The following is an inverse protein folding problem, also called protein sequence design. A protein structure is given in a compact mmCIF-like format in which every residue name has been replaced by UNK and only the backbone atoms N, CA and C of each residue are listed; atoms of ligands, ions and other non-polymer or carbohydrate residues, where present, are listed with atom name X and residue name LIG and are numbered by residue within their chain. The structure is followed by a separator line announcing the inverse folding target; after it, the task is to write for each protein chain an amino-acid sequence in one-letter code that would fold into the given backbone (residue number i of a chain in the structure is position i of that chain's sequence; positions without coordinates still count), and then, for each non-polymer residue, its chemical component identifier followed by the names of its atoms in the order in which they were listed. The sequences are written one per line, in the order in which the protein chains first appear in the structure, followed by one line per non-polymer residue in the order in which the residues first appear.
data_IF_558829188209
#
_entry.id   IF_558829188209
#
_cell.length_a   1.000
_cell.length_b   1.000
_cell.length_c   1.000
_cell.angle_alpha   90.00
_cell.angle_beta   90.00
_cell.angle_gamma   90.00
#
_symmetry.space_group_name_H-M   'P 1'
#
loop_
_entity.id
_entity.type
_entity.pdbx_description
1 polymer ?
#
# COMPACT_ATOMS: atom_id res chain seq x y z
N UNK A 1 13.74 8.69 18.54
CA UNK A 1 12.44 8.75 18.62
C UNK A 1 11.83 9.67 17.50
N UNK A 2 12.10 11.08 16.65
CA UNK A 2 11.28 11.72 16.09
C UNK A 2 11.25 11.49 14.60
N UNK A 3 12.37 10.90 14.41
CA UNK A 3 12.35 10.63 13.23
C UNK A 3 11.55 9.21 12.71
N UNK A 4 12.03 8.38 13.62
CA UNK A 4 10.95 7.14 13.56
C UNK A 4 9.15 7.11 13.44
N UNK A 5 8.60 8.12 14.05
CA UNK A 5 7.70 8.36 14.43
C UNK A 5 6.71 9.45 12.91
N UNK A 6 7.74 10.03 12.73
CA UNK A 6 7.84 10.48 10.99
C UNK A 6 7.67 9.63 9.89
N UNK A 7 8.97 8.36 10.20
CA UNK A 7 8.74 7.51 9.10
C UNK A 7 7.36 6.64 9.52
N UNK A 8 6.93 6.43 10.33
CA UNK A 8 5.50 5.58 10.50
C UNK A 8 4.55 6.28 9.75
N UNK A 9 4.21 7.66 10.16
CA UNK A 9 3.05 8.41 10.04
C UNK A 9 3.08 8.68 8.64
N UNK A 10 4.69 8.57 7.68
CA UNK A 10 4.70 8.35 6.32
C UNK A 10 4.12 7.20 5.45
N UNK A 11 4.38 6.09 5.94
CA UNK A 11 4.31 5.28 5.70
C UNK A 11 2.61 4.64 5.84
N UNK A 12 2.12 5.09 6.97
CA UNK A 12 0.84 4.91 6.86
C UNK A 12 -0.25 5.40 6.23
N UNK A 13 0.37 6.87 5.78
CA UNK A 13 0.06 8.18 4.98
C UNK A 13 0.14 7.22 3.40
N UNK A 14 1.46 6.72 2.73
CA UNK A 14 1.38 5.73 1.89
C UNK A 14 0.10 4.79 1.79
N UNK A 15 0.12 4.07 2.62
CA UNK A 15 -1.03 3.09 2.55
C UNK A 15 -2.31 3.35 2.18
N UNK A 16 -2.58 4.55 2.95
CA UNK A 16 -4.06 5.00 3.06
C UNK A 16 -4.27 5.38 1.75
N UNK A 17 -3.01 6.42 1.35
CA UNK A 17 -3.44 6.99 -0.53
C UNK A 17 -3.78 5.44 -1.31
N UNK A 18 -2.90 4.61 -1.07
CA UNK A 18 -2.67 3.52 -2.47
C UNK A 18 -4.02 2.44 -2.12
N UNK A 19 -4.53 2.89 -0.94
CA UNK A 19 -5.88 1.95 -0.76
C UNK A 19 -7.10 2.76 -1.18
N UNK A 20 -6.92 3.80 -1.30
CA UNK A 20 -7.78 4.98 -1.81
C UNK A 20 -8.03 4.60 -3.62
N UNK A 21 -6.52 4.50 -3.81
CA UNK A 21 -6.45 4.84 -5.28
C UNK A 21 -7.06 3.92 -5.61
N UNK A 22 -6.23 2.08 -5.23
CA UNK A 22 -6.73 0.67 -5.53
C UNK A 22 -8.11 0.63 -5.53
N UNK A 23 -9.33 1.48 -4.67
CA UNK A 23 -10.09 1.13 -4.43
C UNK A 23 -11.18 2.05 -5.57
N UNK A 24 -10.60 3.27 -5.82
CA UNK A 24 -11.28 4.10 -7.13
C UNK A 24 -10.88 3.47 -8.34
N UNK A 25 -9.79 2.81 -8.74
CA UNK A 25 -9.27 2.06 -9.89
C UNK A 25 -9.60 1.32 -9.97
N UNK A 26 -10.41 0.05 -9.07
CA UNK A 26 -10.93 -0.85 -9.23
C UNK A 26 -12.88 -0.62 -9.51
N UNK A 27 -13.21 0.76 -9.01
CA UNK A 27 -14.54 1.05 -9.33
C UNK A 27 -14.45 1.34 -11.13
N UNK A 28 -13.80 2.43 -11.09
CA UNK A 28 -13.44 2.50 -12.41
C UNK A 28 -13.22 1.43 -13.44
N UNK A 29 -12.63 0.53 -13.18
CA UNK A 29 -12.14 -0.90 -14.14
C UNK A 29 -14.12 -1.88 -14.72
N UNK A 30 -14.78 -1.71 -13.02
CA UNK A 30 -16.11 -2.52 -13.62
C UNK A 30 -16.92 -1.60 -13.80
N UNK A 31 -16.79 -0.14 -13.54
CA UNK A 31 -17.42 0.70 -14.55
C UNK A 31 -17.39 0.37 -16.28
N UNK A 32 -16.20 0.40 -16.69
CA UNK A 32 -15.61 0.42 -18.10
C UNK A 32 -15.97 -0.96 -18.99
N UNK A 33 -15.83 -2.01 -17.90
CA UNK A 33 -15.80 -3.41 -18.27
C UNK A 33 -17.50 -3.56 -18.69
N UNK A 34 -18.51 -2.59 -17.82
CA UNK A 34 -19.87 -3.08 -17.89
C UNK A 34 -20.29 -2.61 -19.29
N UNK A 35 -19.98 -1.17 -19.38
CA UNK A 35 -19.80 -0.10 -20.48
C UNK A 35 -19.54 -1.51 -22.03
N UNK A 36 -18.25 -1.97 -22.05
CA UNK A 36 -17.57 -2.82 -22.96
C UNK A 36 -18.81 -3.67 -23.15
N UNK A 37 -19.27 -4.54 -22.06
CA UNK A 37 -20.31 -5.61 -22.30
C UNK A 37 -21.50 -4.95 -22.88
N UNK A 38 -22.30 -4.20 -22.42
CA UNK A 38 -23.36 -3.22 -22.88
C UNK A 38 -23.22 -3.18 -24.56
N UNK A 39 -21.90 -2.39 -24.97
CA UNK A 39 -21.29 -2.51 -26.11
C UNK A 39 -21.16 -3.69 -27.34
N UNK A 40 -20.33 -4.64 -26.60
CA UNK A 40 -20.37 -5.38 -27.34
C UNK A 40 -21.38 -6.15 -27.95
N UNK A 41 -22.15 -6.15 -26.88
CA UNK A 41 -23.52 -6.63 -27.69
C UNK A 41 -24.36 -6.37 -28.75
N UNK A 42 -24.73 -5.07 -28.99
CA UNK A 42 -25.18 -4.32 -29.86
C UNK A 42 -24.34 -4.21 -30.97
N UNK A 43 -23.19 -3.55 -31.29
CA UNK A 43 -22.23 -2.88 -31.26
C UNK A 43 -20.91 -3.60 -32.57
N UNK A 44 -21.38 -3.66 -33.87
CA UNK A 44 -20.48 -5.11 -34.55
C UNK A 44 -20.03 -4.47 -35.90
N UNK A 45 -18.50 -5.03 -36.16
CA UNK A 45 -18.28 -4.29 -37.76
C UNK A 45 -16.90 -3.97 -37.47
N UNK A 46 -16.03 -3.48 -38.02
CA UNK A 46 -14.25 -3.61 -37.89
C UNK A 46 -13.86 -2.01 -36.77
N UNK A 47 -14.64 -1.00 -37.23
CA UNK A 47 -14.47 0.08 -35.70
C UNK A 47 -14.49 -0.89 -33.98
N UNK A 48 -15.81 -1.65 -33.92
CA UNK A 48 -16.13 -2.24 -32.68
C UNK A 48 -14.98 -2.90 -32.38
N UNK A 49 -14.27 -4.23 -33.07
CA UNK A 49 -13.16 -4.51 -33.14
C UNK A 49 -11.99 -3.87 -32.94
N UNK A 50 -11.67 -3.06 -33.20
CA UNK A 50 -10.55 -1.99 -32.86
C UNK A 50 -11.13 -1.43 -31.14
N UNK A 51 -11.83 -0.97 -31.47
CA UNK A 51 -12.44 -0.37 -29.74
C UNK A 51 -12.21 -1.77 -28.76
N UNK A 52 -13.04 -2.43 -29.41
CA UNK A 52 -12.81 -3.99 -28.25
C UNK A 52 -11.17 -4.36 -27.78
N UNK A 53 -10.32 -4.36 -28.79
CA UNK A 53 -9.19 -4.59 -28.75
C UNK A 53 -8.44 -3.31 -27.94
N UNK A 54 -8.74 -2.01 -28.04
CA UNK A 54 -7.89 -0.71 -27.49
C UNK A 54 -8.52 -1.13 -26.24
N UNK A 55 -9.82 -2.04 -25.47
CA UNK A 55 -10.20 -1.75 -24.15
C UNK A 55 -9.81 -2.63 -23.56
N UNK A 56 -9.74 -3.69 -23.99
CA UNK A 56 -9.32 -4.89 -23.47
C UNK A 56 -7.83 -4.71 -22.95
N UNK A 57 -6.81 -4.14 -23.70
CA UNK A 57 -5.45 -3.75 -23.34
C UNK A 57 -5.70 -2.58 -22.02
N UNK A 58 -6.49 -1.94 -22.24
CA UNK A 58 -6.50 -0.64 -21.04
C UNK A 58 -6.80 -1.20 -19.85
N UNK A 59 -8.02 -2.39 -19.75
CA UNK A 59 -8.47 -2.84 -18.87
C UNK A 59 -7.31 -4.34 -18.37
N UNK A 60 -6.68 -4.65 -19.24
CA UNK A 60 -5.51 -5.29 -18.86
C UNK A 60 -3.94 -4.40 -18.09
N UNK A 61 -4.00 -3.08 -18.55
CA UNK A 61 -2.79 -2.06 -17.65
C UNK A 61 -3.71 -1.67 -16.28
N UNK A 62 -4.30 -1.36 -16.40
CA UNK A 62 -5.49 -0.70 -15.11
C UNK A 62 -5.21 -1.87 -14.25
N UNK A 63 -5.62 -3.60 -14.75
CA UNK A 63 -5.30 -4.42 -13.74
C UNK A 63 -3.70 -4.35 -13.39
N UNK A 64 -2.69 -4.06 -13.99
CA UNK A 64 -1.84 -4.17 -13.11
C UNK A 64 -0.94 -3.14 -12.70
N UNK A 65 -1.64 -1.82 -12.83
CA UNK A 65 -1.19 -1.40 -11.88
C UNK A 65 -1.92 -1.30 -10.37
N UNK A 66 -3.16 -2.08 -10.56
CA UNK A 66 -4.02 -2.24 -9.07
C UNK A 66 -3.29 -3.22 -8.81
N UNK A 67 -2.87 -4.33 -9.04
CA UNK A 67 -2.03 -4.85 -8.40
C UNK A 67 -0.85 -4.67 -7.81
N UNK A 68 -0.18 -3.68 -8.87
CA UNK A 68 1.84 -3.42 -8.01
C UNK A 68 0.85 -1.96 -6.99
N UNK A 69 -0.68 -1.49 -6.78
CA UNK A 69 -0.75 -1.43 -5.55
C UNK A 69 -0.91 -2.00 -4.41
N UNK A 70 -1.55 -2.83 -4.39
CA UNK A 70 -1.97 -4.14 -3.81
C UNK A 70 0.01 -4.90 -2.68
N UNK A 71 0.74 -4.24 -3.76
CA UNK A 71 2.12 -5.15 -3.61
C UNK A 71 2.29 -3.94 -2.60
N UNK A 72 2.43 -2.44 -2.81
CA UNK A 72 2.71 -1.31 -2.30
C UNK A 72 2.27 -1.00 -1.20
N UNK A 73 0.83 -1.91 -0.99
CA UNK A 73 0.51 -1.71 0.53
C UNK A 73 0.93 -2.63 1.11
N UNK A 74 1.51 -3.93 0.91
CA UNK A 74 1.68 -4.95 1.33
C UNK A 74 3.44 -4.43 2.22
N UNK A 75 4.24 -4.10 0.89
CA UNK A 75 5.63 -3.42 1.52
C UNK A 75 5.12 -2.89 2.64
N UNK A 76 4.36 -1.10 2.49
CA UNK A 76 4.15 -0.51 3.62
C UNK A 76 3.72 -0.72 5.08
N UNK A 77 2.75 -1.98 4.64
CA UNK A 77 1.88 -2.26 6.29
C UNK A 77 3.37 -3.52 6.45
N UNK A 78 3.94 -4.26 5.78
CA UNK A 78 5.16 -4.93 6.14
C UNK A 78 5.88 -4.00 7.17
N UNK A 79 6.79 -3.18 6.22
CA UNK A 79 7.81 -1.90 6.83
C UNK A 79 7.55 -1.45 8.38
N UNK A 80 6.40 -0.91 8.64
CA UNK A 80 5.69 -0.33 9.44
C UNK A 80 5.38 -1.91 10.43
N UNK A 81 5.23 -3.05 10.60
CA UNK A 81 5.30 -3.91 11.59
C UNK A 81 6.53 -4.36 12.27
N UNK A 82 7.80 -4.38 10.98
CA UNK A 82 8.91 -4.54 11.26
C UNK A 82 9.75 -3.29 12.40
N UNK A 83 9.31 -1.86 11.65
CA UNK A 83 9.31 -0.93 12.83
C UNK A 83 9.21 -1.03 14.30
N UNK A 84 8.03 -1.42 14.50
CA UNK A 84 7.40 -1.66 15.66
C UNK A 84 7.79 -3.08 16.55
N UNK A 85 8.10 -4.01 16.13
CA UNK A 85 8.78 -4.92 16.52
C UNK A 85 10.49 -4.51 16.91
N UNK A 86 11.10 -4.09 16.03
CA UNK A 86 12.63 -2.99 16.43
C UNK A 86 12.37 -2.55 17.50
N UNK A 87 11.32 -1.41 17.48
CA UNK A 87 10.97 -0.59 19.06
C UNK A 87 10.57 -1.35 20.08
N UNK A 88 10.11 -2.59 20.01
CA UNK A 88 9.60 -3.59 21.05
C UNK A 88 10.91 -4.47 21.83
N UNK A 89 11.58 -4.84 20.95
CA UNK A 89 12.69 -5.09 21.32
C UNK A 89 14.16 -4.75 22.27
N UNK A 90 13.93 -3.25 21.36
CA UNK A 90 14.90 -2.33 22.12
C UNK A 90 14.58 -1.77 23.20
N UNK A 91 13.33 -1.87 23.24
CA UNK A 91 12.57 -1.28 24.31
C UNK A 91 12.64 -2.11 25.74
N UNK A 92 12.26 -3.32 25.33
CA UNK A 92 12.56 -4.79 26.50
C UNK A 92 14.00 -4.75 26.70
N UNK A 93 15.23 -4.61 25.89
CA UNK A 93 16.68 -4.92 25.92
C UNK A 93 16.97 -3.47 27.51
N UNK A 94 16.14 -2.72 26.91
CA UNK A 94 16.82 -0.74 27.58
C UNK A 94 16.35 -1.37 28.90
N UNK A 95 15.08 -1.75 29.20
CA UNK A 95 14.64 -2.14 30.32
C UNK A 95 15.47 -3.57 31.73
N UNK A 96 15.85 -3.98 30.37
CA UNK A 96 17.20 -5.10 30.95
C UNK A 96 18.05 -4.07 31.32
N UNK A 97 18.88 -3.30 31.05
CA UNK A 97 19.98 -2.47 31.43
C UNK A 97 20.01 -1.78 32.53
N UNK A 98 18.80 -1.48 32.74
CA UNK A 98 18.33 -0.04 33.77
C UNK A 98 17.91 -0.76 35.12
N UNK A 99 17.37 -2.00 34.85
CA UNK A 99 17.01 -2.95 35.83
C UNK A 99 18.60 -3.89 36.54
N UNK A 100 19.20 -4.05 35.66
CA UNK A 100 20.67 -4.74 35.87
C UNK A 100 21.61 -3.78 37.11
N UNK A 101 21.77 -2.46 35.72
CA UNK A 101 22.49 -1.54 36.95
C UNK A 101 21.85 -0.51 36.93
N UNK A 102 21.52 -0.38 37.99
CA UNK A 102 20.59 0.88 38.83
C UNK A 102 21.24 2.30 39.10
N UNK A 103 22.70 1.39 39.46
CA UNK A 103 23.17 2.66 40.00
C UNK A 103 24.31 3.25 38.96
N UNK A 104 24.35 3.45 37.94
CA UNK A 104 24.99 4.10 36.88
C UNK A 104 24.40 5.40 36.36
N UNK A 105 23.21 5.58 37.35
CA UNK A 105 22.67 6.96 36.57
C UNK A 105 23.02 8.05 38.18
N UNK A 106 23.89 7.65 38.83
CA UNK A 106 24.37 8.67 40.07
C UNK A 106 25.67 8.92 40.10
N UNK A 107 26.52 8.39 38.86
CA UNK A 107 27.83 8.57 39.26
C UNK A 107 28.59 9.72 38.11
N UNK A 108 27.51 10.57 37.90
CA UNK A 108 28.02 12.19 36.78
C UNK A 108 27.69 13.43 37.06
N UNK A 109 27.76 13.31 38.25
CA UNK A 109 27.96 15.24 39.02
C UNK A 109 29.20 14.94 39.69
#
# INVERSE_FOLDING_TARGET
MSMMRSTDQAMRTGRDAMETAHTTCNGVYTSVDGVRDLLGGNWQGGAASQYDTALVKWLEELRLITNDMNDMIGILGGTERNFHAMEDENMVTANWISQLNPNQSDVSR
#
